data_IF_409742106059
#
_entry.id   IF_409742106059
#
_cell.length_a   1.000
_cell.length_b   1.000
_cell.length_c   1.000
_cell.angle_alpha   90.00
_cell.angle_beta   90.00
_cell.angle_gamma   90.00
#
_symmetry.space_group_name_H-M   'P 1'
#
loop_
_entity.id
_entity.type
_entity.pdbx_description
1 polymer ?
#
# COMPACT_ATOMS: atom_id res chain seq x y z
N UNK A 1 -26.30 23.09 -18.04
CA UNK A 1 -25.50 21.98 -17.15
C UNK A 1 -26.12 21.89 -15.53
N UNK A 2 -26.62 21.08 -15.40
CA UNK A 2 -26.55 21.03 -13.91
C UNK A 2 -25.52 20.38 -13.32
N UNK A 3 -25.64 21.22 -11.86
CA UNK A 3 -24.73 21.67 -10.69
C UNK A 3 -24.40 19.75 -10.13
N UNK A 4 -25.58 19.59 -10.37
CA UNK A 4 -25.34 17.50 -9.59
C UNK A 4 -24.39 17.07 -10.35
N UNK A 5 -23.91 17.18 -12.00
CA UNK A 5 -23.64 16.15 -12.55
C UNK A 5 -21.99 16.86 -12.30
N UNK A 6 -21.83 18.62 -12.79
CA UNK A 6 -20.44 18.65 -12.33
C UNK A 6 -19.94 18.12 -11.24
N UNK A 7 -20.73 17.46 -10.03
CA UNK A 7 -19.76 17.54 -9.04
C UNK A 7 -19.46 15.48 -8.84
N UNK A 8 -20.67 14.66 -9.35
CA UNK A 8 -20.73 13.13 -9.19
C UNK A 8 -19.69 12.58 -8.30
N UNK A 9 -18.63 12.62 -9.48
CA UNK A 9 -17.17 12.10 -8.50
C UNK A 9 -16.69 12.97 -7.64
N UNK A 10 -16.10 14.25 -8.04
CA UNK A 10 -15.85 15.30 -6.85
C UNK A 10 -16.48 15.26 -5.54
N UNK A 11 -17.86 14.55 -5.56
CA UNK A 11 -18.07 14.49 -3.83
C UNK A 11 -18.25 13.33 -3.34
N UNK A 12 -17.31 12.56 -4.55
CA UNK A 12 -17.34 10.97 -3.83
C UNK A 12 -16.37 10.40 -2.32
N UNK A 13 -16.28 9.61 -1.82
CA UNK A 13 -14.91 9.17 -1.41
C UNK A 13 -14.39 8.26 -2.12
N UNK A 14 -12.98 8.72 -1.67
CA UNK A 14 -12.43 7.61 -2.64
C UNK A 14 -11.84 6.58 -1.97
N UNK A 15 -12.24 5.17 -2.49
CA UNK A 15 -12.25 3.77 -1.63
C UNK A 15 -11.04 2.77 -2.38
N UNK A 16 -9.63 2.50 -1.07
CA UNK A 16 -8.98 1.57 -1.98
C UNK A 16 -9.32 0.44 -1.30
N UNK A 17 -9.25 -0.32 -2.74
CA UNK A 17 -9.75 -1.79 -2.39
C UNK A 17 -8.54 -2.52 -3.37
N UNK A 18 -7.87 -4.08 -2.51
CA UNK A 18 -6.99 -4.80 -3.09
C UNK A 18 -7.95 -6.27 -3.52
N UNK A 19 -7.44 -7.17 -4.37
CA UNK A 19 -8.45 -8.20 -4.48
C UNK A 19 -7.55 -9.12 -3.65
N UNK A 20 -7.73 -10.49 -3.06
CA UNK A 20 -7.75 -11.57 -2.52
C UNK A 20 -8.20 -12.31 -2.61
N UNK A 21 -7.34 -13.54 -3.25
CA UNK A 21 -8.09 -15.12 -3.62
C UNK A 21 -8.40 -15.42 -2.58
N UNK A 22 -7.60 -15.42 -1.46
CA UNK A 22 -8.27 -16.42 -0.21
C UNK A 22 -7.96 -15.37 1.11
N UNK A 23 -8.70 -15.19 1.16
CA UNK A 23 -9.09 -14.08 2.43
C UNK A 23 -8.42 -14.45 4.16
N UNK A 24 -8.88 -15.58 4.22
CA UNK A 24 -8.00 -16.62 5.02
C UNK A 24 -6.94 -16.12 5.23
N UNK A 25 -5.82 -15.99 4.12
CA UNK A 25 -4.67 -16.16 3.82
C UNK A 25 -4.03 -14.65 3.75
N UNK A 26 -5.12 -13.77 3.42
CA UNK A 26 -5.03 -12.44 3.30
C UNK A 26 -4.62 -11.77 4.81
N UNK A 27 -5.75 -12.06 5.63
CA UNK A 27 -6.04 -12.10 6.84
C UNK A 27 -4.34 -12.16 8.08
N UNK A 28 -3.83 -13.40 7.77
CA UNK A 28 -3.05 -13.71 8.28
C UNK A 28 -1.86 -13.19 8.18
N UNK A 29 -1.86 -13.14 7.08
CA UNK A 29 -0.37 -11.80 6.08
C UNK A 29 -0.29 -10.24 7.08
N UNK A 30 -1.37 -10.17 6.58
CA UNK A 30 -1.77 -8.76 7.18
C UNK A 30 -1.71 -8.46 8.77
N UNK A 31 -1.89 -9.18 9.47
CA UNK A 31 -1.84 -9.35 10.84
C UNK A 31 -0.63 -10.00 11.20
N UNK A 32 0.44 -10.86 11.00
CA UNK A 32 0.99 -11.09 11.58
C UNK A 32 2.87 -10.51 10.55
N UNK A 33 2.44 -10.17 9.47
CA UNK A 33 3.48 -9.28 8.15
C UNK A 33 3.32 -7.62 8.94
N UNK A 34 2.30 -7.58 8.86
CA UNK A 34 2.21 -6.19 8.86
C UNK A 34 1.64 -5.73 9.91
N UNK A 35 1.44 -6.68 11.09
CA UNK A 35 0.45 -6.06 12.50
C UNK A 35 -0.85 -5.20 12.16
N UNK A 36 -1.68 -5.74 11.71
CA UNK A 36 -2.79 -4.90 10.78
C UNK A 36 -4.09 -6.07 10.98
N UNK A 37 -4.41 -5.62 11.93
CA UNK A 37 -5.70 -6.51 12.60
C UNK A 37 -7.01 -6.08 11.74
N UNK A 38 -7.86 -6.77 10.95
CA UNK A 38 -9.13 -6.42 10.21
C UNK A 38 -9.39 -5.28 11.48
N UNK A 39 -10.58 -4.46 11.24
CA UNK A 39 -11.33 -3.71 12.01
C UNK A 39 -13.12 -4.40 11.93
N UNK A 40 -13.27 -4.65 10.63
CA UNK A 40 -14.81 -5.61 10.25
C UNK A 40 -14.67 -6.52 9.42
N UNK A 41 -15.12 -7.66 9.44
CA UNK A 41 -15.03 -8.57 8.34
C UNK A 41 -16.24 -9.30 8.19
N UNK A 42 -16.28 -9.62 6.89
CA UNK A 42 -17.57 -9.85 6.25
C UNK A 42 -17.32 -11.08 5.17
N UNK A 43 -18.01 -11.68 4.68
CA UNK A 43 -17.35 -12.94 4.08
C UNK A 43 -16.80 -12.60 2.50
N UNK A 44 -17.66 -11.21 2.36
CA UNK A 44 -17.11 -10.45 1.03
C UNK A 44 -15.80 -9.81 1.47
N UNK A 45 -15.33 -9.24 2.32
CA UNK A 45 -13.90 -9.04 2.61
C UNK A 45 -13.61 -8.28 4.01
N UNK A 46 -12.17 -7.80 4.11
CA UNK A 46 -11.77 -7.69 5.70
C UNK A 46 -11.76 -5.96 5.08
N UNK A 47 -11.98 -4.75 6.01
CA UNK A 47 -11.78 -3.89 6.60
C UNK A 47 -10.55 -3.36 7.35
N UNK A 48 -9.62 -3.07 6.90
CA UNK A 48 -8.61 -2.10 7.84
C UNK A 48 -8.37 -0.75 7.95
N UNK A 49 -8.14 -0.43 8.67
CA UNK A 49 -7.98 1.29 8.96
C UNK A 49 -6.38 1.31 9.50
N UNK A 50 -5.97 2.15 8.68
CA UNK A 50 -4.42 3.08 9.76
C UNK A 50 -4.82 4.53 9.69
N UNK A 51 -3.96 4.96 10.45
CA UNK A 51 -4.09 6.63 10.80
C UNK A 51 -4.44 7.51 9.82
N UNK A 52 -5.93 8.01 9.56
CA UNK A 52 -7.08 8.06 9.30
C UNK A 52 -7.37 8.38 7.45
N UNK A 53 -7.19 6.59 7.22
CA UNK A 53 -7.53 5.83 6.00
C UNK A 53 -8.26 4.79 6.01
N UNK A 54 -8.75 3.91 5.59
CA UNK A 54 -9.14 2.70 5.59
C UNK A 54 -8.98 2.06 4.42
N UNK A 55 -8.88 0.49 4.56
CA UNK A 55 -8.62 -0.09 2.91
C UNK A 55 -9.32 -1.30 3.18
N UNK A 56 -9.59 -2.04 1.80
CA UNK A 56 -10.55 -3.14 1.87
C UNK A 56 -9.64 -4.41 0.63
N UNK A 57 -9.98 -5.57 1.34
CA UNK A 57 -9.38 -6.60 0.71
C UNK A 57 -10.40 -7.49 1.03
N UNK A 58 -10.62 -7.31 -0.99
CA UNK A 58 -11.95 -8.09 -1.20
C UNK A 58 -11.80 -8.94 -1.68
N UNK A 59 -12.99 -10.25 -1.64
CA UNK A 59 -12.31 -11.63 -2.38
C UNK A 59 -12.56 -11.22 -3.83
N UNK A 60 -11.85 -11.87 -4.48
CA UNK A 60 -11.80 -11.92 -5.95
C UNK A 60 -11.70 -13.00 -6.16
N UNK A 61 -11.82 -13.38 -7.92
CA UNK A 61 -11.56 -14.81 -8.32
C UNK A 61 -9.84 -14.67 -8.90
N UNK A 62 -9.62 -13.46 -9.47
CA UNK A 62 -8.85 -12.81 -10.22
C UNK A 62 -7.56 -12.39 -9.22
N UNK A 63 -6.49 -12.42 -9.58
CA UNK A 63 -5.33 -12.46 -8.90
C UNK A 63 -4.76 -10.88 -9.41
N UNK A 64 -3.88 -9.65 -8.87
CA UNK A 64 -3.17 -8.55 -8.96
C UNK A 64 -1.86 -9.17 -9.63
N UNK A 65 -1.39 -8.45 -10.87
CA UNK A 65 -0.50 -8.87 -11.90
C UNK A 65 0.84 -8.74 -10.96
N UNK A 66 0.96 -7.88 -10.13
CA UNK A 66 2.14 -6.91 -9.24
C UNK A 66 2.71 -6.41 -9.92
N UNK A 67 2.66 -6.33 -11.24
CA UNK A 67 3.46 -5.09 -11.69
C UNK A 67 3.42 -4.04 -11.50
N UNK A 68 2.58 -3.46 -11.05
CA UNK A 68 2.48 -1.84 -10.46
C UNK A 68 2.41 -1.51 -9.05
N UNK A 69 3.23 -0.88 -8.19
CA UNK A 69 1.99 -0.26 -7.01
C UNK A 69 0.71 0.05 -6.97
N UNK A 70 0.08 -0.81 -6.42
CA UNK A 70 -1.59 -0.48 -6.01
C UNK A 70 -2.06 0.02 -4.80
N UNK A 71 -1.39 -0.14 -3.72
CA UNK A 71 -1.37 0.93 -2.47
C UNK A 71 -0.17 1.02 -1.76
N UNK A 72 0.29 2.18 -1.03
CA UNK A 72 1.25 2.30 -0.57
C UNK A 72 0.84 3.48 1.14
N UNK A 73 2.01 3.38 1.83
CA UNK A 73 2.00 3.46 2.83
C UNK A 73 3.03 4.71 3.16
N UNK A 74 2.28 5.69 3.83
CA UNK A 74 3.01 6.51 3.59
C UNK A 74 3.72 6.58 5.32
N UNK A 75 5.01 6.56 5.55
CA UNK A 75 5.54 6.72 6.87
C UNK A 75 6.85 8.04 7.46
N UNK A 76 6.93 8.38 8.64
CA UNK A 76 7.59 9.35 8.69
C UNK A 76 9.32 9.03 9.11
N UNK A 77 9.64 7.23 9.27
CA UNK A 77 10.19 6.57 9.71
C UNK A 77 10.75 5.92 8.26
N UNK A 78 10.97 5.47 7.54
CA UNK A 78 10.88 4.14 6.46
C UNK A 78 12.03 3.08 7.10
N UNK A 79 13.11 3.85 7.56
CA UNK A 79 14.14 2.75 7.84
C UNK A 79 13.93 1.71 9.00
N UNK A 80 12.87 2.68 9.99
CA UNK A 80 12.72 2.09 11.31
C UNK A 80 11.47 1.07 10.82
N UNK A 81 10.65 1.52 9.79
CA UNK A 81 9.80 0.74 9.35
C UNK A 81 10.18 -0.51 8.60
N UNK A 82 10.85 -0.28 7.64
CA UNK A 82 11.19 -1.49 6.58
C UNK A 82 12.29 -2.44 7.82
N UNK A 83 13.26 -2.28 8.70
CA UNK A 83 13.50 -3.31 9.81
C UNK A 83 12.32 -4.10 10.48
N UNK A 84 11.50 -2.74 10.65
CA UNK A 84 10.39 -4.00 11.96
C UNK A 84 9.46 -4.53 10.72
N UNK A 85 9.57 -4.32 9.40
CA UNK A 85 8.64 -5.39 8.59
C UNK A 85 9.26 -6.64 8.14
N UNK A 86 10.68 -6.40 8.36
CA UNK A 86 11.87 -7.38 7.89
C UNK A 86 12.15 -8.62 8.82
N UNK A 87 11.67 -7.92 10.46
CA UNK A 87 11.56 -8.85 11.69
C UNK A 87 11.06 -9.81 11.82
N UNK A 88 9.06 -9.26 10.92
CA UNK A 88 8.12 -10.19 11.02
C UNK A 88 8.07 -10.92 9.29
N UNK A 89 9.03 -10.81 8.62
CA UNK A 89 9.52 -11.91 7.98
C UNK A 89 8.98 -11.14 6.60
N UNK A 90 8.94 -10.01 6.21
CA UNK A 90 8.11 -9.21 5.10
C UNK A 90 9.98 -9.47 4.35
N UNK A 91 9.53 -9.54 2.88
CA UNK A 91 10.55 -9.53 1.65
C UNK A 91 10.63 -8.18 0.77
N UNK A 92 11.76 -7.51 0.95
CA UNK A 92 11.76 -6.09 0.36
C UNK A 92 12.05 -6.47 -1.45
N UNK A 93 11.48 -5.97 -2.16
CA UNK A 93 11.89 -6.06 -3.46
C UNK A 93 12.86 -5.31 -4.02
N UNK A 94 14.10 -5.98 -4.74
CA UNK A 94 15.57 -5.65 -5.28
C UNK A 94 15.17 -4.77 -6.11
N UNK A 95 15.08 -3.40 -6.68
CA UNK A 95 14.88 -2.90 -7.71
C UNK A 95 15.85 -2.09 -8.38
N UNK A 96 16.59 -2.32 -9.75
CA UNK A 96 17.62 -1.88 -10.02
C UNK A 96 17.24 -1.16 -12.00
N UNK A 97 16.93 -0.30 -11.77
CA UNK A 97 16.31 0.21 -13.40
C UNK A 97 16.98 1.69 -13.83
N UNK A 98 17.17 2.29 -14.72
CA UNK A 98 17.54 3.59 -14.90
C UNK A 98 16.28 4.20 -14.11
N UNK A 99 17.46 4.81 -13.34
CA UNK A 99 16.60 6.32 -12.37
C UNK A 99 16.31 5.67 -11.35
N UNK A 100 15.86 4.39 -10.95
CA UNK A 100 15.34 3.70 -9.61
C UNK A 100 16.14 2.31 -9.34
N UNK A 101 17.17 2.56 -8.16
CA UNK A 101 17.33 1.85 -7.73
C UNK A 101 17.24 1.90 -5.97
N UNK A 102 17.34 0.32 -5.77
CA UNK A 102 17.05 -0.04 -4.07
C UNK A 102 18.59 -0.23 -3.17
N UNK A 103 18.98 0.28 -2.30
CA UNK A 103 20.26 0.19 -1.64
C UNK A 103 19.48 -0.78 0.19
N UNK A 104 19.37 -1.94 0.34
CA UNK A 104 18.57 -2.63 1.38
C UNK A 104 17.30 -2.31 1.43
N UNK A 105 16.84 -2.66 0.42
CA UNK A 105 15.09 -2.58 -0.15
C UNK A 105 14.84 -0.90 -0.44
N UNK A 106 16.08 0.03 -0.24
CA UNK A 106 15.04 1.26 -0.05
C UNK A 106 15.92 2.26 -1.50
N UNK A 107 14.84 2.99 -2.02
CA UNK A 107 15.35 3.92 -3.12
C UNK A 107 15.29 5.46 -2.56
N UNK A 108 16.26 5.87 -3.43
CA UNK A 108 15.85 7.75 -3.23
C UNK A 108 14.98 7.54 -4.37
N UNK A 109 14.34 8.59 -4.58
CA UNK A 109 13.07 8.83 -5.51
C UNK A 109 13.09 10.52 -5.73
N UNK A 110 13.69 11.02 -6.69
CA UNK A 110 13.92 12.60 -6.88
C UNK A 110 11.89 12.80 -6.95
N UNK A 111 11.67 14.32 -6.58
CA UNK A 111 10.58 14.45 -6.83
C UNK A 111 9.05 13.88 -5.90
N UNK A 112 8.56 14.29 -5.78
CA UNK A 112 7.37 13.81 -4.66
C UNK A 112 5.99 13.56 -5.71
N UNK A 113 4.92 12.99 -5.39
CA UNK A 113 3.66 13.29 -5.64
C UNK A 113 3.26 14.42 -4.93
N UNK A 114 2.06 14.79 -5.35
CA UNK A 114 1.41 16.55 -5.23
C UNK A 114 0.90 16.17 -3.61
N UNK A 115 0.51 15.52 -3.22
CA UNK A 115 -0.03 15.07 -1.84
C UNK A 115 0.81 15.22 -0.82
N UNK A 116 2.13 15.04 -0.94
CA UNK A 116 2.95 14.94 -0.08
C UNK A 116 3.73 15.93 0.45
N UNK A 117 3.55 17.22 -0.67
CA UNK A 117 4.48 18.54 -0.07
C UNK A 117 5.88 18.46 -0.05
N UNK A 118 6.58 17.44 -0.56
CA UNK A 118 8.06 17.26 -0.48
C UNK A 118 8.83 17.46 -1.49
N UNK A 119 9.94 17.86 -1.71
CA UNK A 119 10.89 17.52 -2.72
C UNK A 119 11.45 16.19 -3.65
N UNK A 120 11.23 15.32 -2.56
CA UNK A 120 11.46 14.12 -2.98
C UNK A 120 10.88 12.60 -2.13
N UNK A 121 11.30 11.94 -2.37
CA UNK A 121 10.47 10.35 -1.42
C UNK A 121 11.49 9.24 -1.34
N UNK A 122 11.59 8.79 -0.16
CA UNK A 122 12.23 7.22 -0.12
C UNK A 122 11.01 6.43 -0.38
N UNK A 123 11.61 5.25 -0.87
CA UNK A 123 10.55 3.92 -1.19
C UNK A 123 11.16 2.73 -0.79
N UNK A 124 10.09 2.30 -0.67
CA UNK A 124 10.40 0.37 -0.36
C UNK A 124 9.30 -0.02 -0.93
N UNK A 125 9.40 -1.43 -1.63
CA UNK A 125 8.00 -2.14 -2.30
C UNK A 125 8.33 -3.54 -1.51
N UNK A 126 7.07 -4.55 -1.49
CA UNK A 126 6.83 -5.68 -0.88
C UNK A 126 5.59 -6.16 -1.52
N UNK A 127 5.20 -7.59 -1.63
CA UNK A 127 4.33 -7.91 -2.52
C UNK A 127 3.52 -8.79 -0.82
N UNK A 128 2.28 -8.61 -0.95
CA UNK A 128 1.37 -9.18 0.30
C UNK A 128 1.13 -10.35 -0.63
N UNK A 129 0.63 -11.67 0.41
CA UNK A 129 0.26 -12.93 0.13
C UNK A 129 -0.21 -13.45 -1.08
N UNK A 130 -1.36 -12.06 -1.76
CA UNK A 130 -1.91 -12.21 -2.61
C UNK A 130 -1.26 -11.43 -4.00
N UNK A 131 -0.34 -11.10 -4.20
CA UNK A 131 0.90 -11.00 -4.86
C UNK A 131 0.39 -9.53 -5.45
N UNK A 132 -0.11 -8.45 -4.20
CA UNK A 132 -0.58 -7.27 -4.51
C UNK A 132 0.84 -6.68 -4.30
N UNK A 133 1.29 -5.79 -5.40
CA UNK A 133 2.47 -5.19 -4.97
C UNK A 133 2.09 -3.57 -4.17
N UNK A 134 3.01 -3.78 -2.92
CA UNK A 134 2.37 -2.49 -2.28
C UNK A 134 3.75 -1.29 -1.71
N UNK A 135 3.72 -0.51 -1.63
CA UNK A 135 4.55 0.24 -1.29
C UNK A 135 5.19 1.08 0.37
N UNK A 136 5.87 1.42 0.36
CA UNK A 136 5.89 2.13 1.86
C UNK A 136 7.18 3.46 1.41
N UNK A 137 6.61 4.50 1.51
CA UNK A 137 6.93 6.14 1.43
C UNK A 137 7.89 6.81 2.32
N UNK A 138 8.34 7.46 2.26
CA UNK A 138 8.62 8.56 3.71
C UNK A 138 8.85 10.05 2.49
N UNK A 139 8.41 10.95 2.38
CA UNK A 139 8.42 12.31 1.99
C UNK A 139 9.88 12.73 3.06
N UNK A 140 10.43 13.33 1.79
CA UNK A 140 11.92 14.28 1.74
C UNK A 140 11.39 15.81 2.10
N UNK A 141 11.55 16.25 3.01
CA UNK A 141 10.95 17.83 3.09
C UNK A 141 12.52 18.86 2.90
#
# INVERSE_FOLDING_TARGET
>A
MNAHDENTLARARVATRLPAQDLDRARRFYAERLGLEPVDERPGGLLHRCAGADFVLFRSTGASSGTFTQMAFEVDDIEGVVAELERRGVVFEDVDVPGLRTTDGIADIEGNYPSKGARAERGAWFRDSEGNLLGVGEPVV
#
